data_IF_167252471904
#
_entry.id   IF_167252471904
#
_cell.length_a   1.000
_cell.length_b   1.000
_cell.length_c   1.000
_cell.angle_alpha   90.00
_cell.angle_beta   90.00
_cell.angle_gamma   90.00
#
_symmetry.space_group_name_H-M   'P 1'
#
loop_
_entity.id
_entity.type
_entity.pdbx_description
1 polymer ?
#
# COMPACT_ATOMS: atom_id res chain seq x y z
N UNK A 1 9.14 -6.43 29.37
CA UNK A 1 9.47 -5.23 28.52
C UNK A 1 9.21 -5.80 27.52
N UNK A 2 7.99 -6.29 26.78
CA UNK A 2 7.13 -7.07 25.52
C UNK A 2 7.51 -6.12 24.03
N UNK A 3 8.79 -5.73 23.56
CA UNK A 3 8.50 -5.60 22.28
C UNK A 3 7.44 -5.37 21.60
N UNK A 4 6.61 -4.48 21.47
CA UNK A 4 5.71 -4.95 19.94
C UNK A 4 6.39 -4.95 18.61
N UNK A 5 7.13 -5.56 18.12
CA UNK A 5 7.07 -5.22 16.55
C UNK A 5 5.99 -4.88 16.20
N UNK A 6 5.79 -3.20 16.10
CA UNK A 6 4.84 -2.89 15.55
C UNK A 6 5.63 -2.62 13.90
N UNK A 7 4.84 -3.60 13.54
CA UNK A 7 5.24 -3.40 12.04
C UNK A 7 4.12 -2.62 11.59
N UNK A 8 4.41 -1.39 11.50
CA UNK A 8 3.17 -0.19 10.66
C UNK A 8 2.52 -1.34 9.49
N UNK A 9 1.65 -1.56 9.85
CA UNK A 9 1.24 -2.61 9.03
C UNK A 9 -0.14 -1.94 7.12
N UNK A 10 0.15 -0.98 7.02
CA UNK A 10 -0.20 -0.30 5.85
C UNK A 10 0.61 0.42 5.50
N UNK A 11 2.13 -0.12 5.32
CA UNK A 11 3.13 1.05 4.75
C UNK A 11 3.69 -0.14 3.44
N UNK A 12 3.45 -0.42 2.21
CA UNK A 12 4.26 -1.21 1.02
C UNK A 12 5.90 -1.02 0.98
N UNK A 13 6.54 -0.69 2.28
CA UNK A 13 8.11 -0.62 2.68
C UNK A 13 8.13 -1.83 3.04
N UNK A 14 8.92 -2.57 3.52
CA UNK A 14 9.79 -3.77 3.91
C UNK A 14 10.46 -3.26 5.63
N UNK A 15 10.06 -3.62 6.24
CA UNK A 15 10.39 -2.57 7.92
C UNK A 15 12.19 -2.92 8.06
N UNK A 16 12.96 -3.81 6.87
CA UNK A 16 14.30 -3.92 6.98
C UNK A 16 14.59 -2.90 6.78
N UNK A 17 14.10 -2.23 5.19
CA UNK A 17 15.01 -0.83 4.97
C UNK A 17 14.50 0.15 5.63
N UNK A 18 12.71 -0.06 6.29
CA UNK A 18 12.48 1.27 7.35
C UNK A 18 13.76 1.91 8.61
N UNK A 19 13.80 0.05 9.37
CA UNK A 19 15.04 0.45 10.05
C UNK A 19 16.59 0.22 9.59
N UNK A 20 17.37 0.31 8.67
CA UNK A 20 17.68 0.60 8.10
C UNK A 20 18.47 2.00 7.70
N UNK A 21 17.12 2.93 7.10
CA UNK A 21 17.40 3.98 6.50
C UNK A 21 16.49 5.30 7.96
N UNK A 22 16.20 4.47 8.88
CA UNK A 22 16.06 5.16 9.98
C UNK A 22 17.22 5.46 11.35
N UNK A 23 18.22 4.08 11.30
CA UNK A 23 19.59 4.24 11.77
C UNK A 23 20.37 4.93 10.49
N UNK A 24 20.27 5.55 9.28
CA UNK A 24 21.49 5.90 8.62
C UNK A 24 21.08 6.94 8.72
N UNK A 25 19.66 8.10 9.05
CA UNK A 25 19.56 8.97 9.25
C UNK A 25 19.21 9.58 11.04
N UNK A 26 19.96 8.79 11.84
CA UNK A 26 19.90 9.66 13.12
C UNK A 26 18.37 9.51 13.38
N UNK A 27 17.43 8.58 13.09
CA UNK A 27 15.82 9.46 13.36
C UNK A 27 14.96 7.94 14.37
N UNK A 28 13.97 8.35 14.74
CA UNK A 28 13.53 7.14 15.09
C UNK A 28 12.80 6.12 14.18
N UNK A 29 12.81 4.88 14.62
CA UNK A 29 11.87 4.09 14.01
C UNK A 29 10.92 4.05 13.49
N UNK A 30 10.14 4.68 14.86
CA UNK A 30 8.57 4.96 14.59
C UNK A 30 8.10 5.89 14.33
N UNK A 31 9.23 7.22 14.51
CA UNK A 31 8.47 8.55 13.16
C UNK A 31 8.76 8.15 12.36
N UNK A 32 9.78 7.77 11.26
CA UNK A 32 9.61 6.83 10.22
C UNK A 32 8.83 6.28 9.82
N UNK A 33 8.20 5.26 10.21
CA UNK A 33 6.68 4.19 10.02
C UNK A 33 5.68 5.78 10.05
N UNK A 34 5.87 6.35 10.84
CA UNK A 34 4.41 7.15 11.05
C UNK A 34 4.57 8.24 9.50
N UNK A 35 5.80 8.40 9.76
CA UNK A 35 5.40 9.23 8.32
C UNK A 35 5.36 8.76 7.13
N UNK A 36 5.90 7.60 7.04
CA UNK A 36 5.53 6.78 5.97
C UNK A 36 3.80 6.58 5.86
N UNK A 37 3.35 6.41 7.43
CA UNK A 37 1.91 5.66 6.92
C UNK A 37 1.08 7.04 6.68
N UNK A 38 1.60 8.52 7.26
CA UNK A 38 0.94 9.56 6.43
C UNK A 38 0.78 10.08 5.13
N UNK A 39 1.97 9.50 4.67
CA UNK A 39 2.13 9.66 2.98
C UNK A 39 1.95 8.39 2.18
N UNK A 40 1.50 7.27 2.92
CA UNK A 40 0.26 6.49 2.50
C UNK A 40 -1.08 6.56 2.74
N UNK A 41 -1.53 6.79 3.43
CA UNK A 41 -2.94 7.16 4.17
C UNK A 41 -3.55 8.09 2.95
N UNK A 42 -3.02 9.37 2.87
CA UNK A 42 -3.44 10.72 1.99
C UNK A 42 -3.25 10.44 0.54
N UNK A 43 -2.74 9.00 0.26
CA UNK A 43 -2.83 7.85 -1.02
C UNK A 43 -3.54 7.27 -1.83
N UNK A 44 -3.79 6.29 -0.34
CA UNK A 44 -5.12 5.29 -0.79
C UNK A 44 -6.34 5.45 -1.75
N UNK A 45 -6.72 7.05 -1.22
CA UNK A 45 -7.49 7.34 -2.06
C UNK A 45 -7.31 7.94 -3.48
N UNK A 46 -6.52 8.46 -3.66
CA UNK A 46 -5.47 9.47 -4.99
C UNK A 46 -4.76 8.57 -5.77
N UNK A 47 -4.14 7.49 -4.95
CA UNK A 47 -3.20 6.60 -5.93
C UNK A 47 -3.04 6.40 -7.36
N UNK A 48 -4.78 5.61 -7.96
CA UNK A 48 -4.70 5.69 -9.72
C UNK A 48 -4.33 7.03 -10.06
N UNK A 49 -5.44 8.15 -9.68
CA UNK A 49 -5.17 9.40 -10.37
C UNK A 49 -3.40 9.83 -10.56
N UNK A 50 -2.84 9.48 -10.15
CA UNK A 50 -1.24 9.72 -9.58
C UNK A 50 -0.51 8.57 -10.82
N UNK A 51 -0.84 7.37 -11.33
CA UNK A 51 -0.52 6.55 -11.40
C UNK A 51 -0.77 7.15 -12.95
N UNK A 52 -2.20 7.58 -13.78
CA UNK A 52 -2.81 7.64 -14.77
C UNK A 52 -2.04 9.08 -14.82
N UNK A 53 -1.71 9.88 -14.17
CA UNK A 53 -1.09 11.01 -14.67
C UNK A 53 -0.10 10.84 -15.57
N UNK A 54 1.13 9.94 -14.49
CA UNK A 54 2.08 9.91 -14.94
C UNK A 54 2.67 8.68 -15.85
N UNK A 55 1.74 8.27 -16.24
CA UNK A 55 1.54 7.11 -17.36
C UNK A 55 0.80 7.73 -18.86
N UNK A 56 0.73 9.25 -18.28
CA UNK A 56 0.06 10.14 -19.87
C UNK A 56 1.02 10.96 -20.29
N UNK A 57 2.06 11.44 -19.23
CA UNK A 57 3.89 12.08 -19.45
C UNK A 57 4.56 11.15 -19.86
N UNK A 58 5.67 11.97 -20.46
CA UNK A 58 7.13 11.68 -20.74
C UNK A 58 7.82 10.97 -19.22
N UNK A 59 6.51 10.81 -18.20
CA UNK A 59 7.71 9.98 -17.21
C UNK A 59 7.88 9.02 -17.15
N UNK A 60 9.21 8.08 -16.81
CA UNK A 60 9.67 7.21 -16.52
C UNK A 60 8.39 5.80 -16.28
N UNK A 61 8.10 4.89 -16.75
CA UNK A 61 6.96 3.54 -16.52
C UNK A 61 6.83 3.33 -15.41
N UNK A 62 5.77 3.22 -14.48
CA UNK A 62 5.13 2.49 -13.11
C UNK A 62 5.39 1.00 -13.45
N UNK A 63 6.62 0.60 -12.24
CA UNK A 63 7.00 -0.83 -12.07
C UNK A 63 5.98 -1.35 -10.74
N UNK A 64 5.37 -2.43 -11.01
CA UNK A 64 4.14 -2.97 -10.65
C UNK A 64 5.57 -4.27 -9.73
N UNK A 65 5.46 -4.16 -8.09
CA UNK A 65 6.19 -4.84 -7.48
C UNK A 65 5.45 -6.29 -7.67
N UNK A 66 6.87 -7.22 -7.72
CA UNK A 66 6.17 -8.72 -8.58
C UNK A 66 5.07 -9.84 -7.55
N UNK A 67 4.73 -8.96 -5.96
CA UNK A 67 3.40 -9.71 -5.11
C UNK A 67 2.43 -9.23 -5.35
N UNK A 68 2.42 -7.94 -6.09
CA UNK A 68 1.05 -7.10 -6.69
C UNK A 68 0.89 -6.25 -5.72
N UNK A 69 1.57 -5.97 -4.80
CA UNK A 69 1.23 -5.34 -3.18
C UNK A 69 1.28 -3.91 -3.34
N UNK A 70 2.65 -3.24 -3.88
CA UNK A 70 2.90 -1.97 -4.84
C UNK A 70 3.41 -1.80 -6.01
N UNK A 71 3.12 -0.46 -5.78
CA UNK A 71 3.36 0.10 -7.42
C UNK A 71 4.83 1.03 -6.99
N UNK A 72 5.50 1.26 -7.92
CA UNK A 72 6.58 2.25 -8.03
C UNK A 72 6.23 3.56 -9.19
N UNK A 73 5.90 4.58 -8.55
CA UNK A 73 5.92 5.62 -9.81
C UNK A 73 6.76 6.67 -9.54
N UNK A 74 7.42 6.73 -10.64
CA UNK A 74 8.86 8.15 -10.56
C UNK A 74 7.83 9.69 -10.90
N UNK A 75 7.93 10.40 -9.61
CA UNK A 75 7.70 11.19 -9.89
C UNK A 75 8.10 12.86 -10.02
N UNK A 76 8.13 13.82 -10.06
CA UNK A 76 9.11 14.95 -10.06
C UNK A 76 8.70 15.50 -8.49
N UNK A 77 9.74 16.18 -7.86
CA UNK A 77 10.52 16.71 -6.68
C UNK A 77 9.09 17.83 -6.47
N UNK A 78 8.39 18.42 -7.09
CA UNK A 78 7.01 18.94 -6.67
C UNK A 78 6.09 17.71 -6.09
N UNK A 79 5.92 17.12 -6.65
CA UNK A 79 4.89 16.19 -6.25
C UNK A 79 5.11 15.59 -5.32
N UNK A 80 6.38 14.93 -5.06
CA UNK A 80 6.66 14.35 -4.46
C UNK A 80 6.82 15.29 -2.73
N UNK A 81 6.92 16.29 -2.68
CA UNK A 81 6.93 17.54 -1.84
C UNK A 81 5.73 17.53 -1.34
N UNK A 82 4.57 17.50 -1.76
CA UNK A 82 3.68 17.75 -1.93
C UNK A 82 2.44 16.51 -1.04
N UNK A 83 2.93 15.35 -1.68
CA UNK A 83 2.85 14.34 -0.46
C UNK A 83 3.52 13.91 0.77
N UNK A 84 4.60 14.83 0.71
CA UNK A 84 5.08 14.96 2.26
C UNK A 84 4.98 15.88 2.72
N UNK A 85 4.06 17.02 2.46
CA UNK A 85 4.22 18.18 2.86
C UNK A 85 3.84 18.37 4.99
N UNK A 86 3.13 17.98 4.98
CA UNK A 86 2.71 17.85 6.77
C UNK A 86 4.00 17.32 7.44
N UNK A 87 4.96 16.79 6.62
CA UNK A 87 6.46 16.29 8.02
C UNK A 87 7.30 17.11 7.52
N UNK A 88 8.24 17.38 8.53
CA UNK A 88 9.15 17.82 9.25
C UNK A 88 10.28 17.26 8.20
N UNK A 89 11.35 18.53 7.87
CA UNK A 89 12.35 18.19 6.54
C UNK A 89 12.88 16.58 7.00
N UNK A 90 13.51 16.86 7.97
CA UNK A 90 13.86 15.60 8.72
C UNK A 90 13.42 14.32 7.71
N UNK A 91 12.43 14.25 8.25
CA UNK A 91 11.15 12.68 8.27
C UNK A 91 10.98 12.76 6.73
N UNK A 92 10.66 13.97 6.02
CA UNK A 92 10.89 14.11 4.57
C UNK A 92 11.88 13.24 3.96
N UNK A 93 13.14 13.73 4.51
CA UNK A 93 14.00 12.72 3.35
C UNK A 93 14.69 11.78 4.11
N UNK A 94 14.28 11.32 5.33
CA UNK A 94 13.96 9.84 5.63
C UNK A 94 13.17 8.78 4.62
N UNK A 95 12.02 9.75 4.64
CA UNK A 95 11.40 8.53 4.08
C UNK A 95 10.98 8.49 2.62
N UNK A 96 11.89 9.78 1.82
CA UNK A 96 12.49 9.80 0.62
C UNK A 96 13.56 8.88 0.33
N UNK A 97 14.48 8.25 1.28
CA UNK A 97 15.16 7.31 0.99
C UNK A 97 14.70 6.01 1.09
N UNK A 98 13.89 5.92 1.89
CA UNK A 98 13.22 4.69 1.72
C UNK A 98 12.74 4.09 0.86
N UNK A 99 11.50 5.33 0.29
CA UNK A 99 11.36 5.04 -1.09
C UNK A 99 12.16 4.78 -2.49
N UNK A 100 13.06 5.60 -2.09
CA UNK A 100 14.47 5.24 -3.25
C UNK A 100 15.29 3.89 -3.09
N UNK A 101 15.39 3.48 -1.55
CA UNK A 101 15.80 2.59 -1.62
C UNK A 101 14.74 1.09 -2.00
N UNK A 102 13.50 1.29 -1.46
CA UNK A 102 12.57 -0.03 -1.94
C UNK A 102 12.93 -0.03 -3.26
N UNK A 103 12.65 1.51 -4.26
CA UNK A 103 12.77 0.59 -5.89
C UNK A 103 14.07 0.65 -6.45
N UNK A 104 15.21 0.43 -5.73
CA UNK A 104 16.51 -0.07 -6.36
C UNK A 104 16.82 -1.56 -5.29
N UNK A 105 15.57 -1.99 -4.64
CA UNK A 105 15.66 -3.09 -4.28
C UNK A 105 14.82 -4.10 -5.06
N UNK A 106 13.95 -3.15 -5.66
CA UNK A 106 12.41 -4.41 -6.84
C UNK A 106 13.18 -3.88 -7.87
N UNK A 107 14.14 -3.34 -8.47
CA UNK A 107 14.44 -3.09 -9.27
C UNK A 107 14.13 -1.80 -10.47
N UNK A 108 13.49 -1.20 -9.71
CA UNK A 108 13.17 0.09 -10.27
C UNK A 108 13.87 1.20 -10.05
N UNK A 109 14.37 1.51 -11.67
CA UNK A 109 15.15 2.65 -11.32
C UNK A 109 15.04 3.64 -12.88
N UNK A 110 14.60 4.84 -12.50
CA UNK A 110 14.30 5.42 -13.13
C UNK A 110 15.02 5.65 -14.38
N UNK A 111 14.59 6.05 -15.60
CA UNK A 111 15.45 6.14 -17.17
C UNK A 111 15.74 7.74 -17.25
N UNK A 112 15.14 8.54 -16.46
CA UNK A 112 15.34 10.15 -16.39
C UNK A 112 15.65 10.58 -15.31
N UNK A 113 16.72 11.69 -15.40
CA UNK A 113 17.58 12.86 -14.60
C UNK A 113 16.27 13.69 -13.87
N UNK A 114 15.43 13.53 -12.13
CA UNK A 114 15.38 14.81 -12.21
C UNK A 114 13.44 14.03 -11.42
N UNK A 115 13.38 12.41 -11.63
CA UNK A 115 12.14 12.26 -10.74
C UNK A 115 12.59 11.25 -9.72
N UNK A 116 11.90 11.58 -8.81
CA UNK A 116 11.96 10.69 -7.41
C UNK A 116 11.29 9.52 -7.61
N UNK A 117 11.65 8.16 -6.67
CA UNK A 117 10.49 6.85 -6.21
C UNK A 117 9.34 7.12 -5.39
N UNK A 118 8.51 6.87 -5.90
CA UNK A 118 7.29 7.18 -5.11
C UNK A 118 6.66 5.52 -4.66
N UNK A 119 6.75 4.56 -3.55
CA UNK A 119 6.08 3.91 -3.55
C UNK A 119 4.71 3.92 -3.31
N UNK A 120 3.64 2.91 -3.70
CA UNK A 120 2.43 3.22 -3.38
C UNK A 120 1.68 1.67 -3.16
N UNK A 121 0.26 1.72 -2.38
CA UNK A 121 -0.11 0.24 -3.05
C UNK A 121 -0.53 -0.14 -4.09
N UNK A 122 -0.50 -0.57 -4.67
CA UNK A 122 -1.31 -1.33 -5.83
C UNK A 122 -2.43 -1.23 -6.50
N UNK A 123 -2.71 -0.84 -7.91
CA UNK A 123 -4.14 -0.94 -7.94
C UNK A 123 -5.81 -1.90 -7.48
N UNK A 124 -4.52 -2.61 -7.48
CA UNK A 124 -5.89 -4.35 -6.77
C UNK A 124 -5.85 -4.06 -5.28
N UNK A 125 -4.95 -3.35 -4.51
CA UNK A 125 -5.22 -3.05 -3.12
C UNK A 125 -6.08 -2.15 -2.78
N UNK A 126 -5.86 -0.70 -3.73
CA UNK A 126 -6.18 0.60 -3.70
C UNK A 126 -7.90 -0.05 -3.85
N UNK A 127 -8.35 -0.47 -4.57
CA UNK A 127 -9.56 -0.78 -4.98
C UNK A 127 -10.46 -1.52 -4.28
N UNK A 128 -9.94 -2.80 -3.16
CA UNK A 128 -10.16 -3.80 -2.58
C UNK A 128 -10.64 -2.67 -1.57
N UNK A 129 -9.76 -1.63 -0.79
CA UNK A 129 -9.73 -0.84 0.07
C UNK A 129 -11.13 0.05 -0.08
N UNK A 130 -11.02 0.47 -1.14
CA UNK A 130 -12.29 1.45 -1.96
C UNK A 130 -13.62 0.73 -1.90
N UNK A 131 -13.84 -0.80 -1.71
CA UNK A 131 -14.82 -1.77 -1.78
C UNK A 131 -15.60 -1.81 -0.10
N UNK A 132 -14.44 -1.58 0.70
CA UNK A 132 -14.82 -1.48 2.00
C UNK A 132 -13.71 -2.42 2.67
N UNK A 133 -12.55 -3.33 2.21
CA UNK A 133 -11.54 -3.76 3.11
C UNK A 133 -10.55 -2.82 3.93
N UNK A 134 -10.44 -3.34 5.02
CA UNK A 134 -9.21 -2.28 5.16
C UNK A 134 -7.88 -2.94 4.59
N UNK A 135 -6.85 -1.82 4.18
CA UNK A 135 -5.85 -2.32 3.47
C UNK A 135 -5.29 -3.51 4.12
N UNK A 136 -4.92 -4.53 5.39
CA UNK A 136 -4.49 -5.70 5.31
C UNK A 136 -5.07 -5.98 4.92
N UNK A 137 -6.51 -6.41 4.81
CA UNK A 137 -7.61 -7.40 4.50
C UNK A 137 -7.26 -7.45 2.78
N UNK A 138 -7.12 -5.60 2.30
CA UNK A 138 -6.94 -6.23 0.84
C UNK A 138 -5.55 -7.06 0.68
N UNK A 139 -4.31 -6.36 1.03
CA UNK A 139 -3.30 -7.28 1.00
C UNK A 139 -3.24 -8.16 0.96
N UNK A 140 -4.03 -8.82 1.86
CA UNK A 140 -4.00 -10.85 2.41
C UNK A 140 -5.20 -11.02 1.09
N UNK A 141 -6.27 -10.41 0.78
CA UNK A 141 -7.03 -11.08 -0.55
C UNK A 141 -6.10 -11.12 -1.83
N UNK A 142 -5.48 -9.80 -1.70
CA UNK A 142 -4.30 -9.45 -3.64
C UNK A 142 -3.70 -11.11 -3.28
N UNK A 143 -3.02 -11.53 -1.98
CA UNK A 143 -2.10 -12.25 -2.44
C UNK A 143 -2.46 -13.77 -2.58
N UNK A 144 -3.92 -13.74 -1.96
CA UNK A 144 -4.16 -14.99 -1.97
C UNK A 144 -5.25 -15.11 -3.21
N UNK A 145 -5.36 -14.42 -4.07
CA UNK A 145 -6.08 -14.13 -5.33
C UNK A 145 -4.86 -14.18 -6.30
N UNK A 146 -3.96 -14.48 -6.31
CA UNK A 146 -2.24 -14.70 -6.76
C UNK A 146 -2.05 -16.37 -6.51
N UNK A 147 -2.75 -17.40 -5.58
CA UNK A 147 -2.87 -18.37 -5.31
C UNK A 147 -1.74 -19.31 -4.18
N UNK A 148 -1.49 -17.43 -2.93
CA UNK A 148 -0.79 -17.91 -2.26
C UNK A 148 -1.22 -18.71 -1.02
N UNK A 149 -1.05 -19.68 -0.24
CA UNK A 149 -1.53 -20.45 0.78
C UNK A 149 -1.33 -19.24 1.99
N UNK A 150 -2.25 -19.79 3.35
CA UNK A 150 -2.25 -18.46 4.51
C UNK A 150 -0.71 -18.38 5.19
N UNK A 151 0.10 -19.67 4.61
CA UNK A 151 0.90 -19.64 5.85
C UNK A 151 1.78 -19.02 4.97
N UNK A 152 2.35 -18.46 3.70
CA UNK A 152 2.86 -17.85 3.07
C UNK A 152 2.69 -16.47 2.93
N UNK A 153 0.78 -16.34 2.67
CA UNK A 153 0.31 -14.71 3.04
C UNK A 153 1.58 -14.19 4.43
N UNK A 154 1.20 -15.23 5.37
CA UNK A 154 1.94 -14.91 6.60
C UNK A 154 3.60 -14.47 6.60
N UNK A 155 3.89 -15.89 6.04
CA UNK A 155 5.14 -14.89 6.25
C UNK A 155 5.78 -13.99 5.10
N UNK A 156 4.99 -13.80 4.42
CA UNK A 156 5.17 -12.51 2.90
C UNK A 156 4.66 -11.17 3.93
N UNK A 157 3.80 -11.22 4.66
CA UNK A 157 3.32 -10.24 5.33
C UNK A 157 3.86 -9.83 6.63
N UNK A 158 4.67 -10.93 7.31
CA UNK A 158 4.85 -10.75 8.69
C UNK A 158 4.11 -10.94 9.36
N UNK A 159 2.93 -11.64 9.41
CA UNK A 159 1.67 -12.34 10.67
C UNK A 159 2.20 -13.96 10.90
N UNK A 160 2.08 -14.01 11.75
CA UNK A 160 1.14 -15.45 12.04
C UNK A 160 0.01 -16.00 11.53
N UNK A 161 0.28 -17.20 10.85
CA UNK A 161 -0.71 -18.20 9.99
C UNK A 161 -2.23 -18.13 10.56
N UNK A 162 -2.40 -18.08 11.84
CA UNK A 162 -3.96 -17.65 12.57
C UNK A 162 -4.50 -16.45 12.37
N UNK A 163 -3.72 -15.57 12.28
CA UNK A 163 -3.92 -14.09 12.34
C UNK A 163 -4.64 -13.68 10.53
N UNK A 164 -3.34 -14.25 9.03
CA UNK A 164 -4.38 -14.43 7.83
C UNK A 164 -5.53 -15.28 7.84
N UNK A 165 -5.72 -16.70 8.79
CA UNK A 165 -7.15 -16.91 8.94
C UNK A 165 -8.29 -16.14 9.27
N UNK A 166 -7.61 -15.39 10.33
CA UNK A 166 -8.88 -14.62 11.25
C UNK A 166 -9.07 -13.30 9.85
N UNK A 167 -8.02 -12.83 8.89
CA UNK A 167 -8.37 -11.49 7.92
C UNK A 167 -8.98 -12.60 6.44
N UNK A 168 -8.81 -13.39 6.42
CA UNK A 168 -9.73 -14.70 5.17
C UNK A 168 -11.24 -14.36 5.90
N UNK A 169 -11.10 -14.87 6.68
CA UNK A 169 -12.51 -15.15 7.60
C UNK A 169 -13.65 -13.76 7.71
N UNK A 170 -12.81 -12.61 7.96
CA UNK A 170 -13.73 -11.16 7.96
C UNK A 170 -13.76 -10.79 6.37
N UNK A 171 -13.12 -11.39 5.23
CA UNK A 171 -12.91 -11.15 4.24
C UNK A 171 -14.17 -11.73 3.88
N UNK A 172 -14.28 -12.71 3.70
CA UNK A 172 -15.63 -13.78 3.10
C UNK A 172 -16.71 -13.00 3.75
N UNK A 173 -17.15 -12.91 5.27
CA UNK A 173 -18.02 -12.61 5.49
C UNK A 173 -18.61 -10.91 5.09
N UNK A 174 -17.45 -10.08 5.00
CA UNK A 174 -17.77 -8.68 4.29
C UNK A 174 -18.05 -8.99 2.47
N UNK A 175 -18.05 -9.84 2.03
CA UNK A 175 -18.46 -10.35 0.81
C UNK A 175 -19.71 -11.00 0.75
N UNK A 176 -20.36 -11.96 1.64
CA UNK A 176 -21.24 -12.56 1.88
C UNK A 176 -22.39 -11.01 2.47
N UNK A 177 -21.88 -10.51 3.09
CA UNK A 177 -23.26 -9.76 3.74
C UNK A 177 -22.76 -8.33 2.16
N UNK A 178 -21.96 -7.84 1.51
CA UNK A 178 -22.25 -7.26 0.24
C UNK A 178 -23.50 -8.04 -1.30
N UNK A 179 -22.80 -9.14 -0.94
CA UNK A 179 -23.85 -9.93 -1.98
C UNK A 179 -25.02 -9.72 -1.70
N UNK A 180 -25.53 -10.20 -0.20
CA UNK A 180 -26.96 -10.29 -0.06
C UNK A 180 -27.49 -8.76 0.26
N UNK A 181 -26.92 -7.90 0.37
CA UNK A 181 -27.05 -6.20 0.20
C UNK A 181 -27.40 -6.11 -0.84
N UNK A 182 -26.80 -6.92 -2.41
CA UNK A 182 -27.31 -6.93 -3.69
C UNK A 182 -28.34 -7.38 -3.85
N UNK A 183 -28.98 -8.59 -3.46
CA UNK A 183 -29.98 -9.77 -3.73
C UNK A 183 -31.22 -8.72 -3.11
N UNK A 184 -30.87 -8.01 -1.86
CA UNK A 184 -32.31 -6.98 -1.38
C UNK A 184 -32.41 -5.85 -2.05
N UNK A 185 -31.36 -5.71 -2.53
CA UNK A 185 -31.89 -4.28 -3.75
C UNK A 185 -32.25 -4.67 -5.32
N UNK A 186 -32.27 -5.61 -5.44
CA UNK A 186 -32.35 -6.00 -6.86
C UNK A 186 -34.08 -6.63 -6.42
N UNK A 187 -34.32 -7.36 -5.61
CA UNK A 187 -35.05 -7.58 -5.40
C UNK A 187 -36.03 -6.46 -4.85
N UNK A 188 -36.18 -5.43 -4.21
CA UNK A 188 -36.53 -4.01 -4.08
C UNK A 188 -37.09 -3.74 -5.66
N UNK A 189 -36.63 -3.56 -6.48
CA UNK A 189 -36.35 -2.48 -7.46
C UNK A 189 -37.08 -3.65 -8.62
N UNK A 190 -37.22 -5.06 -8.46
CA UNK A 190 -38.13 -5.58 -9.01
C UNK A 190 -39.24 -5.64 -9.02
N UNK A 191 -39.81 -5.34 -7.18
CA UNK A 191 -41.21 -5.01 -6.99
C UNK A 191 -42.07 -3.64 -7.48
N UNK A 192 -40.84 -2.79 -7.70
CA UNK A 192 -41.24 -1.69 -8.02
C UNK A 192 -41.86 -1.37 -9.57
N UNK A 193 -41.47 -2.15 -10.28
CA UNK A 193 -41.81 -1.82 -11.81
C UNK A 193 -42.79 -3.48 -11.89
N UNK A 194 -43.33 -4.10 -11.34
CA UNK A 194 -44.33 -4.76 -11.86
C UNK A 194 -45.70 -4.72 -10.96
#
# INVERSE_FOLDING_TARGET
MGGREQTSVDVPIPARIVTAVAARNLIAEDDLWRALETIHGDMADSADAIVDHYRSTDAPEAVSVADGLATVVFVDERTWNRSAADLPDELRTAAKAAHAEFAREVRAEPDSEGTVALVMPSREVGALVRAGLSQRQAEVQVLRDRGLTQREVGERLGMATNTVKVHCHRIDAKVEDARRLLELVEGYTGRQNG
#
